data_IF_330105229821
#
_entry.id   IF_330105229821
#
_cell.length_a   1.000
_cell.length_b   1.000
_cell.length_c   1.000
_cell.angle_alpha   90.00
_cell.angle_beta   90.00
_cell.angle_gamma   90.00
#
_symmetry.space_group_name_H-M   'P 1'
#
loop_
_entity.id
_entity.type
_entity.pdbx_description
1 polymer ?
#
# COMPACT_ATOMS: atom_id res chain seq x y z
N UNK A 1 -11.36 -3.43 9.34
CA UNK A 1 -10.52 -3.36 8.79
C UNK A 1 -9.88 -4.09 7.56
N UNK A 2 -9.62 -3.77 6.73
CA UNK A 2 -9.00 -5.02 5.52
C UNK A 2 -7.83 -5.33 6.04
N UNK A 3 -7.26 -6.71 5.21
CA UNK A 3 -5.95 -7.69 5.62
C UNK A 3 -4.55 -6.48 5.30
N UNK A 4 -4.88 -5.69 4.62
CA UNK A 4 -3.40 -4.82 4.63
C UNK A 4 -3.59 -4.09 5.73
N UNK A 5 -4.42 -3.11 6.42
CA UNK A 5 -4.69 -2.27 7.21
C UNK A 5 -4.16 -2.76 8.61
N UNK A 6 -4.99 -4.44 8.71
CA UNK A 6 -4.36 -4.84 9.87
C UNK A 6 -3.01 -5.60 9.72
N UNK A 7 -2.12 -5.91 8.76
CA UNK A 7 -0.86 -6.35 8.21
C UNK A 7 0.07 -4.78 8.65
N UNK A 8 -0.84 -3.68 8.47
CA UNK A 8 0.09 -2.28 8.77
C UNK A 8 0.09 -1.73 10.62
N UNK A 9 -0.86 -1.84 11.18
CA UNK A 9 -1.24 -1.76 12.76
C UNK A 9 -0.40 -2.31 13.47
N UNK A 10 0.46 -1.49 14.45
CA UNK A 10 1.53 -2.03 15.05
C UNK A 10 3.14 -1.95 14.47
N UNK A 11 2.89 -1.67 13.46
CA UNK A 11 4.48 -2.32 12.72
C UNK A 11 4.94 -0.97 12.03
N UNK A 12 6.13 -0.65 11.88
CA UNK A 12 6.44 0.35 11.31
C UNK A 12 6.45 0.68 10.04
N UNK A 13 6.06 1.99 9.14
CA UNK A 13 5.82 1.75 7.77
C UNK A 13 7.23 2.11 7.37
N UNK A 14 8.03 0.86 7.14
CA UNK A 14 8.90 0.56 6.01
C UNK A 14 8.71 0.29 4.57
N UNK A 15 9.68 0.54 3.56
CA UNK A 15 9.78 0.19 2.25
C UNK A 15 9.07 -1.09 2.29
N UNK A 16 9.51 -2.24 2.93
CA UNK A 16 9.13 -3.67 3.12
C UNK A 16 7.54 -4.03 3.86
N UNK A 17 7.33 -3.45 4.97
CA UNK A 17 5.66 -3.79 5.38
C UNK A 17 5.05 -2.68 4.78
N UNK A 18 5.06 -1.83 3.69
CA UNK A 18 3.75 -0.99 2.57
C UNK A 18 4.00 -1.76 1.57
N UNK A 19 5.29 -2.51 1.10
CA UNK A 19 4.90 -3.66 0.08
C UNK A 19 3.83 -4.75 0.28
N UNK A 20 4.38 -5.40 1.24
CA UNK A 20 3.78 -6.59 1.96
C UNK A 20 2.08 -5.71 2.07
N UNK A 21 1.73 -5.05 2.61
CA UNK A 21 0.88 -4.58 2.59
C UNK A 21 0.06 -4.11 1.14
N UNK A 22 0.42 -3.86 0.39
CA UNK A 22 0.47 -3.57 -0.99
C UNK A 22 -0.12 -4.39 -1.87
N UNK A 23 0.71 -5.66 -1.58
CA UNK A 23 0.34 -6.86 -2.19
C UNK A 23 -1.00 -7.52 -1.49
N UNK A 24 -0.96 -7.92 -0.10
CA UNK A 24 -2.31 -7.81 0.62
C UNK A 24 -3.44 -6.85 -0.02
N UNK A 25 -3.38 -5.82 -0.01
CA UNK A 25 -4.69 -5.36 -0.94
C UNK A 25 -5.05 -5.85 -2.20
N UNK A 26 -4.07 -5.97 -2.95
CA UNK A 26 -3.76 -6.42 -4.67
C UNK A 26 -3.93 -8.18 -4.70
N UNK A 27 -3.95 -8.70 -3.47
CA UNK A 27 -4.40 -10.66 -3.27
C UNK A 27 -5.27 -10.48 -4.85
N UNK A 28 -6.80 -10.00 -4.70
CA UNK A 28 -7.90 -10.66 -5.15
C UNK A 28 -7.87 -9.69 -6.97
N UNK A 29 -7.18 -9.07 -6.93
CA UNK A 29 -7.06 -8.05 -8.26
C UNK A 29 -6.93 -9.21 -9.60
N UNK A 30 -8.02 -8.92 -10.19
CA UNK A 30 -8.32 -9.69 -11.69
C UNK A 30 -8.08 -8.42 -12.94
N UNK A 31 -6.58 -8.33 -13.33
CA UNK A 31 -6.56 -7.74 -14.85
C UNK A 31 -7.64 -8.17 -15.26
N UNK A 32 -8.02 -6.88 -16.46
CA UNK A 32 -8.72 -7.40 -17.76
C UNK A 32 -8.03 -7.34 -18.90
N UNK A 33 -8.13 -7.35 -20.32
CA UNK A 33 -7.50 -6.94 -21.49
C UNK A 33 -7.31 -5.42 -21.49
N UNK A 34 -6.05 -5.51 -21.61
CA UNK A 34 -5.53 -3.80 -21.79
C UNK A 34 -5.37 -3.50 -20.46
N UNK A 35 -5.46 -3.53 -19.14
CA UNK A 35 -5.59 -2.98 -18.07
C UNK A 35 -4.39 -3.48 -17.09
N UNK A 36 -4.00 -4.87 -17.45
CA UNK A 36 -2.81 -5.84 -16.45
C UNK A 36 -1.96 -4.64 -15.69
N UNK A 37 -1.50 -3.73 -16.45
CA UNK A 37 -0.19 -2.80 -16.02
C UNK A 37 -0.81 -2.07 -14.77
N UNK A 38 -1.97 -1.67 -14.55
CA UNK A 38 -3.15 -1.65 -13.41
C UNK A 38 -2.70 -1.47 -12.03
N UNK A 39 -2.65 -3.03 -12.35
CA UNK A 39 -2.27 -4.20 -10.87
C UNK A 39 -0.20 -3.56 -10.48
N UNK A 40 0.07 -3.27 -11.23
CA UNK A 40 1.60 -2.64 -10.72
C UNK A 40 1.38 -0.96 -10.51
N UNK A 41 0.52 -0.11 -10.73
CA UNK A 41 0.46 1.07 -11.01
C UNK A 41 -0.06 0.74 -9.57
N UNK A 42 -1.00 0.42 -8.76
CA UNK A 42 -2.35 0.39 -7.47
C UNK A 42 -0.96 0.26 -6.74
N UNK A 43 -0.61 -1.05 -6.85
CA UNK A 43 0.95 -1.16 -5.81
C UNK A 43 1.46 -0.41 -5.63
N UNK A 44 2.24 0.40 -6.57
CA UNK A 44 3.12 1.54 -6.12
C UNK A 44 2.34 2.68 -5.68
N UNK A 45 1.33 3.09 -6.01
CA UNK A 45 0.21 3.89 -5.64
C UNK A 45 0.10 4.12 -4.25
N UNK A 46 -0.18 2.87 -3.65
CA UNK A 46 -0.43 2.37 -2.44
C UNK A 46 0.51 2.69 -1.14
N UNK A 47 1.69 2.16 -1.91
CA UNK A 47 3.19 2.27 -1.18
C UNK A 47 3.48 4.05 -1.04
N UNK A 48 3.41 4.85 -1.99
CA UNK A 48 3.51 6.40 -2.17
C UNK A 48 2.63 6.87 -1.05
N UNK A 49 1.62 6.22 -1.45
CA UNK A 49 0.52 7.32 -0.40
C UNK A 49 0.41 7.25 0.79
N UNK A 50 0.84 6.18 1.56
CA UNK A 50 1.13 5.53 2.81
C UNK A 50 2.47 6.31 3.36
N UNK A 51 3.10 6.10 2.43
CA UNK A 51 5.00 6.93 2.65
C UNK A 51 4.42 8.16 2.95
N UNK A 52 3.76 9.29 2.15
CA UNK A 52 3.53 10.56 2.18
C UNK A 52 2.84 10.51 3.23
N UNK A 53 1.88 9.97 3.74
CA UNK A 53 0.53 10.10 4.98
C UNK A 53 1.62 9.65 6.51
N UNK A 54 2.25 8.89 6.37
CA UNK A 54 3.55 8.47 7.19
C UNK A 54 4.35 9.73 7.76
N UNK A 55 4.72 10.37 6.43
CA UNK A 55 5.83 11.27 7.00
C UNK A 55 4.79 12.86 7.19
N UNK A 56 3.30 12.74 6.48
CA UNK A 56 2.97 13.71 7.19
C UNK A 56 2.37 14.02 8.67
N UNK A 57 2.76 12.81 9.09
CA UNK A 57 2.20 12.59 10.70
C UNK A 57 3.54 13.04 11.49
N UNK A 58 4.13 12.72 10.61
CA UNK A 58 5.50 13.31 11.70
C UNK A 58 6.09 14.75 11.80
N UNK A 59 5.30 15.41 10.73
CA UNK A 59 5.63 16.93 11.02
C UNK A 59 4.17 17.34 11.90
N UNK A 60 4.14 17.49 13.45
CA UNK A 60 3.77 18.86 14.57
C UNK A 60 4.74 19.39 14.99
N UNK A 61 4.67 20.65 13.91
CA UNK A 61 4.76 21.56 15.15
C UNK A 61 3.83 22.19 15.95
#
# INVERSE_FOLDING_TARGET
ASAAEQHLAGRPPTDATLREAAALALRDAHPLDGNAFKVGLAQRAIVRAVKLAAAQQGGVA
#
